data_IF_914369008489
#
_entry.id   IF_914369008489
#
_cell.length_a   1.000
_cell.length_b   1.000
_cell.length_c   1.000
_cell.angle_alpha   90.00
_cell.angle_beta   90.00
_cell.angle_gamma   90.00
#
_symmetry.space_group_name_H-M   'P 1'
#
loop_
_entity.id
_entity.type
_entity.pdbx_description
1 polymer ?
#
# COMPACT_ATOMS: atom_id res chain seq x y z
N UNK A 1 29.10 -60.03 -5.69
CA UNK A 1 29.50 -58.20 -4.89
C UNK A 1 28.28 -58.42 -3.78
N UNK A 2 27.92 -58.88 -2.64
CA UNK A 2 28.51 -58.65 -1.65
C UNK A 2 28.94 -57.39 -1.25
N UNK A 3 28.66 -56.29 -0.37
CA UNK A 3 28.33 -56.64 1.17
C UNK A 3 27.81 -55.58 1.85
N UNK A 4 26.60 -56.22 2.52
CA UNK A 4 26.58 -55.89 4.20
C UNK A 4 25.96 -55.07 4.37
N UNK A 5 24.79 -54.97 5.65
CA UNK A 5 24.79 -54.90 6.90
C UNK A 5 24.13 -53.49 7.82
N UNK A 6 22.78 -53.13 7.78
CA UNK A 6 22.60 -53.09 9.08
C UNK A 6 23.19 -52.37 10.26
N UNK A 7 22.52 -51.39 10.96
CA UNK A 7 22.27 -50.93 12.18
C UNK A 7 21.10 -50.08 12.70
N UNK A 8 20.16 -50.88 13.08
CA UNK A 8 18.69 -49.99 13.70
C UNK A 8 19.52 -49.67 15.03
N UNK A 9 19.25 -48.43 15.78
CA UNK A 9 19.05 -48.01 16.95
C UNK A 9 18.16 -47.60 17.24
N UNK A 10 17.12 -48.76 18.11
CA UNK A 10 16.05 -48.10 18.81
C UNK A 10 16.40 -47.86 20.30
N UNK A 11 16.08 -46.73 20.84
CA UNK A 11 15.89 -46.39 22.69
C UNK A 11 15.57 -44.61 22.42
N UNK A 12 14.37 -44.71 22.62
CA UNK A 12 13.48 -44.41 24.03
C UNK A 12 14.06 -43.08 24.80
N UNK A 13 13.06 -41.95 24.92
CA UNK A 13 12.69 -41.62 25.66
C UNK A 13 13.44 -39.90 25.96
N UNK A 14 12.47 -39.44 25.16
CA UNK A 14 12.10 -37.88 26.35
C UNK A 14 10.98 -37.00 26.23
N UNK A 15 10.56 -36.78 26.60
CA UNK A 15 9.02 -35.78 27.31
C UNK A 15 8.73 -34.48 25.76
N UNK A 16 7.54 -34.52 25.34
CA UNK A 16 7.11 -33.28 24.97
C UNK A 16 8.14 -32.17 24.72
N UNK A 17 8.40 -31.36 23.87
CA UNK A 17 8.61 -30.51 23.49
C UNK A 17 7.27 -29.69 23.17
N UNK A 18 6.89 -28.88 24.03
CA UNK A 18 5.37 -28.26 23.85
C UNK A 18 5.23 -27.79 22.57
N UNK A 19 4.08 -28.01 21.86
CA UNK A 19 3.95 -27.45 20.40
C UNK A 19 4.73 -25.79 20.04
N UNK A 20 5.70 -26.18 19.10
CA UNK A 20 6.36 -24.78 18.64
C UNK A 20 5.59 -24.47 17.90
N UNK A 21 4.08 -23.78 18.06
CA UNK A 21 3.27 -23.18 17.06
C UNK A 21 2.61 -22.00 18.09
N UNK A 22 3.69 -21.68 18.67
CA UNK A 22 3.28 -19.62 18.57
C UNK A 22 3.82 -19.76 17.29
N UNK A 23 2.58 -19.52 16.28
CA UNK A 23 1.67 -18.66 15.04
C UNK A 23 2.00 -17.35 15.35
N UNK A 24 3.32 -16.75 14.57
CA UNK A 24 3.21 -15.47 14.17
C UNK A 24 2.10 -15.48 13.77
N UNK A 25 1.00 -15.25 14.24
CA UNK A 25 0.36 -14.05 13.94
C UNK A 25 1.01 -12.73 13.47
N UNK A 26 2.01 -12.87 11.94
CA UNK A 26 1.99 -11.39 11.55
C UNK A 26 0.36 -11.15 11.23
N UNK A 27 0.64 -9.95 12.61
CA UNK A 27 -0.64 -8.79 12.24
C UNK A 27 -1.03 -8.84 11.01
N UNK A 28 -1.83 -8.76 9.73
CA UNK A 28 -1.61 -8.72 8.64
C UNK A 28 -1.65 -7.42 8.63
N UNK A 29 -0.84 -6.70 8.11
CA UNK A 29 -0.52 -5.37 7.92
C UNK A 29 -1.92 -4.72 6.87
N UNK A 30 -3.11 -3.82 7.87
CA UNK A 30 -3.74 -3.25 6.93
C UNK A 30 -3.49 -2.31 6.68
N UNK A 31 -3.27 -2.53 5.13
CA UNK A 31 -2.94 -1.70 3.74
C UNK A 31 -3.83 -0.56 3.54
N UNK A 32 -3.61 0.56 3.19
CA UNK A 32 -4.64 1.57 2.98
C UNK A 32 -3.95 2.13 2.20
N UNK A 33 -4.47 2.70 0.60
CA UNK A 33 -4.36 3.38 -0.46
C UNK A 33 -4.50 4.83 0.12
N UNK A 34 -3.73 5.70 0.17
CA UNK A 34 -3.79 7.17 0.23
C UNK A 34 -3.48 7.97 -0.76
N UNK A 35 -4.61 9.05 -0.89
CA UNK A 35 -4.35 10.01 -2.34
C UNK A 35 -4.37 11.38 -1.92
N UNK A 36 -3.29 11.66 -2.16
CA UNK A 36 -3.04 13.47 -1.87
C UNK A 36 -2.62 14.26 -3.57
N UNK A 37 -4.10 15.29 -2.74
CA UNK A 37 -3.49 16.23 -3.83
C UNK A 37 -3.17 17.26 -3.40
N UNK A 38 -2.51 18.18 -4.21
CA UNK A 38 -1.69 19.12 -3.98
C UNK A 38 -2.04 20.45 -4.77
N UNK A 39 -1.06 21.52 -4.58
CA UNK A 39 -1.14 23.02 -5.08
C UNK A 39 0.12 22.73 -6.19
N UNK A 40 0.04 22.46 -7.58
CA UNK A 40 1.06 22.19 -8.37
C UNK A 40 1.92 24.01 -8.51
N UNK A 41 3.37 23.58 -8.38
CA UNK A 41 4.28 25.01 -8.23
C UNK A 41 5.48 24.13 -9.18
N UNK A 42 6.59 24.75 -8.36
CA UNK A 42 8.04 24.12 -8.47
C UNK A 42 8.12 22.73 -8.50
N UNK A 43 7.47 22.07 -7.71
CA UNK A 43 7.42 20.30 -7.22
C UNK A 43 6.91 19.50 -7.31
N UNK A 44 5.51 19.64 -7.08
CA UNK A 44 4.54 18.94 -7.38
C UNK A 44 4.17 18.82 -9.11
N UNK A 45 3.66 17.53 -9.15
CA UNK A 45 2.92 17.49 -10.56
C UNK A 45 1.42 17.19 -10.97
N UNK A 46 0.92 16.68 -9.33
CA UNK A 46 -0.43 16.47 -9.26
C UNK A 46 -0.77 15.65 -8.19
N UNK A 47 -1.31 14.96 -8.29
CA UNK A 47 -1.64 13.42 -7.90
C UNK A 47 -0.83 12.61 -7.10
N UNK A 48 -0.46 12.09 -6.30
CA UNK A 48 0.03 10.81 -5.64
C UNK A 48 -0.47 10.48 -4.78
N UNK A 49 0.09 8.79 -4.67
CA UNK A 49 -0.40 7.91 -3.87
C UNK A 49 0.53 7.16 -3.45
N UNK A 50 0.16 6.79 -2.24
CA UNK A 50 1.15 5.94 -1.18
C UNK A 50 -0.01 4.68 -0.44
N UNK A 51 0.92 3.85 0.05
CA UNK A 51 0.31 2.74 0.63
C UNK A 51 0.77 3.20 2.45
N UNK A 52 0.01 3.32 2.79
CA UNK A 52 -0.21 3.20 4.15
C UNK A 52 -0.77 1.65 5.27
N UNK A 53 0.76 1.43 6.05
CA UNK A 53 0.21 0.60 7.15
C UNK A 53 -0.83 1.28 8.55
N UNK A 54 -2.05 0.90 8.17
CA UNK A 54 -2.34 1.35 9.52
C UNK A 54 -2.35 0.37 10.95
N UNK A 55 -1.73 -0.19 10.73
CA UNK A 55 -1.29 -1.10 11.90
C UNK A 55 0.17 -0.51 12.48
N UNK A 56 0.69 0.11 11.65
CA UNK A 56 2.46 0.46 12.12
C UNK A 56 2.34 2.29 11.89
N UNK A 57 0.95 2.55 11.41
CA UNK A 57 1.86 3.97 10.91
C UNK A 57 2.35 4.57 9.75
N UNK A 58 3.20 3.37 9.44
CA UNK A 58 4.15 4.17 8.10
C UNK A 58 3.51 4.08 6.91
N UNK A 59 3.85 5.32 6.50
CA UNK A 59 3.78 5.49 4.62
C UNK A 59 4.90 4.92 3.98
N UNK A 60 4.41 4.06 3.07
CA UNK A 60 5.30 3.95 1.54
C UNK A 60 5.89 4.49 0.60
N UNK A 61 6.02 3.97 -0.27
CA UNK A 61 6.73 5.37 -1.65
C UNK A 61 5.96 6.04 -2.05
N UNK A 62 6.24 6.94 -1.33
CA UNK A 62 4.75 8.04 -2.74
C UNK A 62 5.05 7.87 -4.41
N UNK A 63 3.94 7.34 -4.97
CA UNK A 63 3.81 7.30 -6.40
C UNK A 63 2.98 8.63 -7.37
N UNK A 64 3.47 8.98 -8.06
CA UNK A 64 2.79 10.08 -9.07
C UNK A 64 1.73 9.08 -9.35
N UNK A 65 0.47 9.31 -9.54
CA UNK A 65 -0.43 8.60 -9.94
C UNK A 65 -0.97 9.11 -11.28
N UNK A 66 -1.27 10.92 -11.20
CA UNK A 66 -1.90 11.89 -12.14
C UNK A 66 -0.89 12.65 -12.27
N UNK A 67 -0.68 13.75 -13.36
CA UNK A 67 -0.29 14.94 -14.33
C UNK A 67 -1.28 15.54 -14.39
N UNK A 68 -1.65 16.23 -13.31
CA UNK A 68 -3.03 17.55 -13.11
C UNK A 68 -1.92 18.82 -12.55
N UNK A 69 -2.68 20.16 -13.09
CA UNK A 69 -3.10 21.40 -12.49
C UNK A 69 -3.50 21.49 -11.28
N UNK A 70 -2.90 21.85 -9.58
CA UNK A 70 -3.64 21.82 -8.90
C UNK A 70 -5.09 21.32 -8.58
N UNK A 71 -4.27 20.04 -8.13
CA UNK A 71 -5.17 19.41 -7.27
C UNK A 71 -5.89 19.73 -6.10
N UNK A 72 -6.40 20.40 -5.58
CA UNK A 72 -6.66 20.73 -4.33
C UNK A 72 -7.29 20.23 -3.19
N UNK A 73 -8.39 19.47 -4.14
CA UNK A 73 -9.39 18.62 -3.40
C UNK A 73 -9.46 17.27 -4.22
N UNK A 74 -9.71 16.12 -3.60
CA UNK A 74 -9.66 15.12 -4.01
C UNK A 74 -11.34 13.91 -3.54
N UNK A 75 -11.69 13.07 -4.26
CA UNK A 75 -12.98 12.25 -3.52
C UNK A 75 -13.22 11.31 -4.40
N UNK A 76 -13.29 10.04 -3.86
CA UNK A 76 -13.37 8.50 -4.27
C UNK A 76 -15.08 8.14 -4.31
N UNK A 77 -15.02 7.89 -5.53
CA UNK A 77 -16.38 7.50 -5.63
C UNK A 77 -16.37 6.05 -4.81
N UNK A 78 -17.58 5.39 -4.73
CA UNK A 78 -17.83 4.93 -3.32
C UNK A 78 -17.61 3.34 -3.39
N UNK A 79 -17.39 3.21 -5.17
CA UNK A 79 -17.22 1.66 -5.67
C UNK A 79 -15.74 1.61 -5.78
N UNK A 80 -14.71 2.67 -5.36
CA UNK A 80 -13.37 2.50 -5.33
C UNK A 80 -12.75 3.02 -6.76
N UNK A 81 -13.68 2.92 -8.07
CA UNK A 81 -13.05 2.93 -9.36
C UNK A 81 -12.90 4.42 -10.13
N UNK A 82 -13.23 5.53 -9.50
CA UNK A 82 -13.03 6.54 -10.13
C UNK A 82 -12.34 7.93 -8.57
N UNK A 83 -11.71 8.66 -9.40
CA UNK A 83 -10.85 9.99 -8.53
C UNK A 83 -10.95 10.83 -8.97
N UNK A 84 -12.05 11.69 -8.28
CA UNK A 84 -12.69 12.87 -8.61
C UNK A 84 -11.64 14.24 -7.93
N UNK A 85 -11.49 14.88 -8.93
CA UNK A 85 -10.24 15.93 -8.55
C UNK A 85 -10.99 17.67 -8.80
N UNK A 86 -10.76 18.42 -8.11
CA UNK A 86 -10.72 19.87 -7.86
C UNK A 86 -9.72 20.61 -8.59
N UNK A 87 -9.55 21.42 -9.68
CA UNK A 87 -8.21 21.44 -9.85
C UNK A 87 -8.16 23.22 -9.86
N UNK A 88 -7.96 24.09 -8.78
CA UNK A 88 -7.94 25.22 -8.41
C UNK A 88 -6.90 26.00 -9.39
N UNK A 89 -7.52 26.15 -10.05
CA UNK A 89 -6.40 27.69 -11.63
C UNK A 89 -7.48 28.39 -11.19
N UNK A 90 -6.69 29.77 -11.62
CA UNK A 90 -7.61 31.30 -12.13
C UNK A 90 -7.83 31.28 -13.30
N UNK A 91 -7.30 30.24 -14.54
CA UNK A 91 -8.30 30.22 -16.01
C UNK A 91 -8.22 28.77 -16.48
N UNK A 92 -9.37 28.36 -17.40
CA UNK A 92 -9.37 27.05 -17.63
C UNK A 92 -10.21 27.31 -18.81
N UNK A 93 -9.87 26.77 -19.60
CA UNK A 93 -10.13 26.92 -21.30
C UNK A 93 -10.80 28.12 -21.86
N UNK A 94 -9.27 29.36 -21.24
CA UNK A 94 -9.76 30.81 -21.69
C UNK A 94 -10.33 31.13 -21.03
N UNK A 95 -10.98 30.71 -19.87
CA UNK A 95 -11.99 31.37 -19.44
C UNK A 95 -11.75 31.56 -17.64
N UNK A 96 -11.73 32.63 -16.76
CA UNK A 96 -11.88 32.41 -15.58
C UNK A 96 -12.20 31.96 -14.50
N UNK A 97 -11.77 30.59 -13.99
CA UNK A 97 -12.60 29.43 -13.17
C UNK A 97 -11.43 28.91 -13.16
N UNK A 98 -11.56 27.15 -12.27
CA UNK A 98 -11.29 26.43 -12.47
C UNK A 98 -11.72 24.91 -12.90
N UNK A 99 -11.03 23.68 -12.88
CA UNK A 99 -11.31 22.59 -13.63
C UNK A 99 -11.69 21.41 -12.55
N UNK A 100 -12.50 20.61 -13.42
CA UNK A 100 -13.37 19.19 -12.81
C UNK A 100 -12.38 18.21 -13.62
N UNK A 101 -11.81 17.06 -13.01
CA UNK A 101 -11.49 15.91 -13.61
C UNK A 101 -11.71 14.15 -12.86
N UNK A 102 -12.01 13.67 -13.62
CA UNK A 102 -11.88 12.49 -12.93
C UNK A 102 -11.02 11.19 -13.08
#
# INVERSE_FOLDING_TARGET
>A
MITRRLFTGLLAGTLMPGCLACLNHAVAADQTTVYVGTYTGKQSKGIYAFDFDTTTGKAGELRLVAEVASPSFLAMHPKGNVLYSVNELNEFDGRKGGGLSA
#
